data_IF_592283512561
#
_entry.id   IF_592283512561
#
_cell.length_a   1.000
_cell.length_b   1.000
_cell.length_c   1.000
_cell.angle_alpha   90.00
_cell.angle_beta   90.00
_cell.angle_gamma   90.00
#
_symmetry.space_group_name_H-M   'P 1'
#
loop_
_entity.id
_entity.type
_entity.pdbx_description
1 polymer ?
#
# COMPACT_ATOMS: atom_id res chain seq x y z
N UNK A 1 -11.08 37.13 14.33
CA UNK A 1 -10.23 36.11 14.48
C UNK A 1 -10.79 34.79 13.65
N UNK A 2 -9.92 34.84 12.43
CA UNK A 2 -10.12 33.13 11.99
C UNK A 2 -10.12 32.11 12.94
N UNK A 3 -10.21 31.17 13.25
CA UNK A 3 -10.01 30.23 14.10
C UNK A 3 -9.63 29.48 13.00
N UNK A 4 -8.22 29.17 12.37
CA UNK A 4 -7.72 28.32 11.68
C UNK A 4 -7.75 26.50 12.10
N UNK A 5 -8.84 26.38 11.67
CA UNK A 5 -9.23 24.86 12.25
C UNK A 5 -7.96 23.91 11.78
N UNK A 6 -7.15 23.20 12.76
CA UNK A 6 -6.50 22.59 12.54
C UNK A 6 -6.70 21.17 11.81
N UNK A 7 -6.96 21.25 10.71
CA UNK A 7 -7.37 19.70 9.52
C UNK A 7 -5.99 18.85 10.58
N UNK A 8 -6.40 18.05 10.82
CA UNK A 8 -6.18 16.79 11.63
C UNK A 8 -4.43 16.21 10.85
N UNK A 9 -3.44 16.63 11.61
CA UNK A 9 -1.96 16.20 11.02
C UNK A 9 -1.93 15.10 9.83
N UNK A 10 -1.52 15.59 8.14
CA UNK A 10 -1.34 14.35 7.35
C UNK A 10 -0.46 13.52 7.85
N UNK A 11 -0.66 12.23 8.88
CA UNK A 11 0.23 11.05 9.00
C UNK A 11 0.71 10.71 7.30
N UNK A 12 2.02 10.95 7.16
CA UNK A 12 2.83 10.26 5.86
C UNK A 12 2.28 8.65 6.18
N UNK A 13 1.52 7.84 5.71
CA UNK A 13 1.92 6.72 5.53
C UNK A 13 2.32 5.89 5.00
N UNK A 14 3.04 6.68 3.73
CA UNK A 14 3.40 6.40 2.55
C UNK A 14 5.20 6.70 2.39
N UNK A 15 6.08 6.75 3.81
CA UNK A 15 6.77 7.87 3.73
C UNK A 15 8.46 6.46 3.18
N UNK A 16 7.81 5.10 3.29
CA UNK A 16 8.44 3.84 3.38
C UNK A 16 7.74 3.11 2.45
N UNK A 17 8.27 2.81 0.94
CA UNK A 17 7.16 2.04 0.28
C UNK A 17 7.63 0.93 -1.03
N UNK A 18 7.61 0.12 -0.91
CA UNK A 18 7.88 -1.49 -1.93
C UNK A 18 6.70 -2.05 -2.19
N UNK A 19 7.00 -2.20 -3.57
CA UNK A 19 5.85 -2.63 -4.29
C UNK A 19 6.80 -4.38 -5.00
N UNK A 20 5.75 -5.10 -5.33
CA UNK A 20 5.98 -6.56 -5.60
C UNK A 20 4.65 -6.54 -7.03
N UNK A 21 5.61 -7.21 -7.93
CA UNK A 21 4.60 -7.85 -9.15
C UNK A 21 4.44 -9.25 -8.86
N UNK A 22 3.06 -9.58 -8.91
CA UNK A 22 2.53 -10.70 -9.43
C UNK A 22 1.64 -11.25 -10.43
N UNK A 23 1.91 -12.31 -11.52
CA UNK A 23 1.34 -12.69 -12.26
C UNK A 23 0.24 -12.81 -12.35
N UNK A 24 -0.16 -13.20 -11.16
CA UNK A 24 -1.87 -13.91 -11.11
C UNK A 24 -2.40 -13.73 -9.81
N UNK A 25 -4.03 -12.76 -9.57
CA UNK A 25 -4.65 -12.70 -8.66
C UNK A 25 -4.40 -13.84 -7.59
N UNK A 26 -4.70 -14.86 -7.31
CA UNK A 26 -4.45 -16.03 -6.36
C UNK A 26 -3.03 -15.99 -6.08
N UNK A 27 -2.05 -15.37 -6.67
CA UNK A 27 -0.51 -14.99 -6.03
C UNK A 27 -0.75 -13.88 -5.24
N UNK A 28 -1.35 -13.33 -5.80
CA UNK A 28 -1.94 -11.49 -5.30
C UNK A 28 -2.19 -11.76 -3.50
N UNK A 29 -3.08 -12.30 -3.49
CA UNK A 29 -4.31 -12.64 -2.16
C UNK A 29 -3.24 -13.83 -1.20
N UNK A 30 -2.16 -14.70 -2.00
CA UNK A 30 -1.54 -15.52 -1.31
C UNK A 30 -0.20 -14.99 -0.60
N UNK A 31 0.16 -14.10 -1.25
CA UNK A 31 1.09 -12.62 -0.72
C UNK A 31 0.60 -11.83 0.66
N UNK A 32 -0.53 -11.21 0.40
CA UNK A 32 -1.04 -10.42 1.06
C UNK A 32 -1.25 -11.62 2.26
N UNK A 33 -1.80 -12.88 2.05
CA UNK A 33 -2.30 -14.03 3.55
C UNK A 33 -0.83 -14.09 4.49
N UNK A 34 0.21 -14.32 3.58
CA UNK A 34 2.03 -14.34 4.09
C UNK A 34 1.92 -13.24 5.05
N UNK A 35 1.72 -11.90 4.38
CA UNK A 35 2.05 -10.73 4.24
C UNK A 35 1.34 -10.76 6.08
N UNK A 36 0.17 -10.46 6.27
CA UNK A 36 -1.33 -10.41 7.24
C UNK A 36 -0.68 -11.63 8.79
N UNK A 37 0.35 -12.67 8.35
CA UNK A 37 0.66 -13.92 9.17
C UNK A 37 1.93 -13.56 9.71
N UNK A 38 3.01 -12.65 8.85
CA UNK A 38 4.69 -12.39 9.22
C UNK A 38 4.66 -11.60 10.11
N UNK A 39 4.06 -10.44 10.15
CA UNK A 39 3.71 -8.97 10.19
C UNK A 39 2.35 -8.14 10.77
N UNK A 40 3.01 -7.32 11.73
CA UNK A 40 1.66 -6.59 12.25
C UNK A 40 1.40 -5.55 11.51
N UNK A 41 -0.35 -5.96 10.81
CA UNK A 41 -0.57 -4.37 10.03
C UNK A 41 -1.36 -3.44 10.45
N UNK A 42 -1.03 -2.42 10.45
CA UNK A 42 -1.50 -1.12 10.41
C UNK A 42 -2.77 -0.94 9.99
N UNK A 43 -2.95 -1.16 8.71
CA UNK A 43 -3.93 -1.03 7.58
C UNK A 43 -3.60 -1.97 6.33
N UNK A 44 -4.89 -2.36 6.15
CA UNK A 44 -5.13 -2.98 4.29
C UNK A 44 -5.76 -1.84 3.20
N UNK A 45 -5.73 -1.86 2.25
CA UNK A 45 -6.36 -1.06 1.27
C UNK A 45 -6.57 -2.31 0.33
N UNK A 46 -8.21 -2.41 -0.09
CA UNK A 46 -8.65 -3.15 -1.47
C UNK A 46 -8.31 -4.12 -0.12
N UNK A 47 -9.43 -4.78 0.43
CA UNK A 47 -8.82 -6.09 1.37
C UNK A 47 -9.47 -7.31 0.61
N UNK A 48 -9.37 -8.14 1.23
CA UNK A 48 -8.84 -9.83 0.66
C UNK A 48 -10.01 -10.39 0.36
N UNK A 49 -11.40 -9.59 0.12
CA UNK A 49 -12.66 -10.15 -0.48
C UNK A 49 -12.94 -9.75 -1.66
N UNK A 50 -13.26 -11.06 -2.24
CA UNK A 50 -13.48 -11.51 -3.35
C UNK A 50 -14.40 -10.62 -4.60
N UNK A 51 -15.05 -10.05 -3.50
CA UNK A 51 -16.56 -8.76 -4.23
C UNK A 51 -15.65 -7.29 -4.37
N UNK A 52 -14.43 -7.08 -3.81
CA UNK A 52 -13.77 -6.27 -4.00
C UNK A 52 -13.33 -5.59 -5.72
N UNK A 53 -14.17 -5.15 -6.12
CA UNK A 53 -13.05 -5.17 -8.17
C UNK A 53 -12.25 -4.17 -8.12
N UNK A 54 -11.35 -4.12 -7.14
CA UNK A 54 -10.08 -3.81 -7.20
C UNK A 54 -8.90 -4.36 -6.97
N UNK A 55 -8.88 -5.72 -7.08
CA UNK A 55 -8.53 -6.96 -6.76
C UNK A 55 -6.66 -7.32 -7.02
N UNK A 56 -6.21 -6.12 -8.33
CA UNK A 56 -5.42 -5.69 -8.47
C UNK A 56 -4.13 -5.06 -8.11
N UNK A 57 -4.81 -4.36 -6.80
CA UNK A 57 -3.64 -3.15 -6.11
C UNK A 57 -3.81 -3.46 -4.52
N UNK A 58 -3.59 -4.64 -4.19
CA UNK A 58 -3.77 -4.80 -2.86
C UNK A 58 -2.59 -3.73 -2.41
N UNK A 59 -2.52 -3.32 -0.96
CA UNK A 59 -1.73 -2.37 -0.47
C UNK A 59 -2.12 -2.34 0.96
N UNK A 60 -0.87 -2.72 1.95
CA UNK A 60 -0.68 -3.31 3.43
C UNK A 60 0.25 -2.04 4.05
N UNK A 61 -0.11 -1.54 4.90
CA UNK A 61 0.51 -0.90 6.03
C UNK A 61 1.31 -1.59 7.29
N UNK A 62 2.30 -2.45 6.81
CA UNK A 62 3.15 -3.12 7.79
C UNK A 62 3.85 -2.21 9.23
N UNK A 63 3.87 -2.68 10.63
CA UNK A 63 4.84 -1.72 11.40
C UNK A 63 5.54 -3.00 11.57
N UNK A 64 6.84 -1.99 11.49
CA UNK A 64 7.85 -2.31 12.04
C UNK A 64 8.61 -1.41 12.60
N UNK A 65 9.02 -3.05 14.15
CA UNK A 65 9.63 -2.02 15.35
C UNK A 65 11.18 -2.56 15.33
N UNK A 66 12.28 -1.44 15.41
CA UNK A 66 13.49 -1.64 15.75
C UNK A 66 13.98 -0.90 16.65
N UNK A 67 15.17 -0.81 17.26
CA UNK A 67 15.68 0.07 18.29
C UNK A 67 17.01 0.87 17.30
N UNK A 68 17.05 1.87 17.45
CA UNK A 68 17.70 2.68 16.93
C UNK A 68 18.92 3.57 18.47
N UNK A 69 20.28 3.11 17.98
CA UNK A 69 21.08 3.78 18.94
C UNK A 69 20.91 4.95 19.54
N UNK A 70 21.14 5.45 20.70
CA UNK A 70 20.93 6.81 21.09
C UNK A 70 19.82 7.12 20.99
N UNK A 71 18.53 6.46 20.10
CA UNK A 71 16.94 7.33 20.36
C UNK A 71 15.74 6.24 20.46
N UNK A 72 16.21 5.03 20.80
CA UNK A 72 15.65 4.15 21.56
C UNK A 72 14.41 2.97 20.48
N UNK A 73 13.39 2.66 21.31
CA UNK A 73 12.60 2.16 20.31
C UNK A 73 11.70 2.82 19.28
N UNK A 74 11.90 2.28 18.30
CA UNK A 74 11.11 2.88 17.17
C UNK A 74 9.88 1.99 16.51
N UNK A 75 8.82 2.65 16.31
CA UNK A 75 7.66 1.74 15.56
C UNK A 75 7.64 2.90 13.65
N UNK A 76 8.11 2.13 12.81
CA UNK A 76 7.40 2.80 11.41
C UNK A 76 6.77 2.08 10.63
N UNK A 77 6.25 2.91 9.65
CA UNK A 77 5.23 2.08 8.53
C UNK A 77 5.71 1.98 7.24
N UNK A 78 5.50 0.98 6.63
CA UNK A 78 6.11 0.70 5.40
C UNK A 78 4.37 0.27 4.51
N UNK A 79 4.96 0.51 3.62
CA UNK A 79 3.30 0.46 2.70
C UNK A 79 3.99 -0.73 1.66
N UNK A 80 3.66 -1.68 1.94
CA UNK A 80 3.57 -2.92 1.05
C UNK A 80 2.24 -2.91 -0.19
N UNK A 81 2.72 -2.92 -1.55
CA UNK A 81 1.74 -2.83 -2.54
C UNK A 81 2.20 -3.65 -3.38
N UNK A 82 0.42 -4.80 -3.36
CA UNK A 82 0.95 -5.60 -4.32
C UNK A 82 0.23 -5.68 -5.93
N UNK A 83 1.01 -5.62 -7.12
CA UNK A 83 0.58 -5.31 -7.90
C UNK A 83 0.44 -6.39 -8.88
N UNK A 84 -0.94 -6.77 -9.69
CA UNK A 84 -1.05 -7.87 -10.65
C UNK A 84 -0.58 -7.12 -12.15
N UNK A 85 0.38 -8.26 -12.34
CA UNK A 85 0.92 -7.39 -14.11
C UNK A 85 0.07 -7.24 -14.83
N UNK A 86 -1.01 -8.10 -15.36
CA UNK A 86 -1.59 -7.52 -16.24
C UNK A 86 -2.98 -6.10 -15.82
N UNK A 87 -2.73 -6.05 -14.72
CA UNK A 87 -3.59 -4.63 -14.27
C UNK A 87 -2.40 -3.27 -14.53
N UNK A 88 -1.16 -3.83 -14.21
CA UNK A 88 -0.29 -2.87 -14.40
C UNK A 88 -0.12 -2.77 -16.11
N UNK A 89 -0.42 -3.57 -16.80
CA UNK A 89 -0.12 -3.31 -18.36
C UNK A 89 -1.30 -2.60 -19.11
N UNK A 90 -2.43 -3.01 -18.47
CA UNK A 90 -3.93 -2.36 -18.45
C UNK A 90 -3.68 -0.81 -18.11
N UNK A 91 -2.91 -0.35 -17.05
CA UNK A 91 -2.68 1.16 -16.50
C UNK A 91 -1.92 1.65 -17.39
N UNK A 92 -0.35 1.43 -17.63
CA UNK A 92 0.20 1.59 -18.21
C UNK A 92 -0.09 2.47 -19.75
N UNK A 93 -1.30 1.45 -20.38
CA UNK A 93 -2.10 1.53 -21.54
C UNK A 93 -3.14 2.66 -21.44
N UNK A 94 -3.34 3.02 -19.73
CA UNK A 94 -4.45 3.83 -19.79
C UNK A 94 -3.90 4.97 -19.63
N UNK A 95 -2.83 5.25 -18.82
CA UNK A 95 -1.78 6.05 -18.46
C UNK A 95 -1.31 6.98 -19.98
N UNK A 96 -1.21 6.18 -21.00
CA UNK A 96 -0.73 6.38 -22.21
C UNK A 96 -1.93 7.17 -23.20
N UNK A 97 -2.72 6.48 -22.76
CA UNK A 97 -4.01 7.41 -23.36
C UNK A 97 -4.24 8.87 -22.73
N UNK A 98 -4.35 9.21 -21.67
CA UNK A 98 -4.40 10.29 -21.02
C UNK A 98 -3.38 11.32 -21.56
N UNK A 99 -1.99 10.64 -21.70
CA UNK A 99 -1.10 11.50 -21.90
C UNK A 99 -1.09 11.92 -23.19
N UNK A 100 -1.99 11.70 -24.27
CA UNK A 100 -2.56 11.70 -25.26
C UNK A 100 -3.53 12.67 -25.77
N UNK A 101 -4.50 12.37 -24.79
CA UNK A 101 -5.82 13.12 -24.66
C UNK A 101 -5.89 15.00 -23.63
N UNK A 102 -4.24 14.96 -23.43
CA UNK A 102 -3.92 16.70 -22.77
C UNK A 102 -2.87 17.29 -24.29
#
# INVERSE_FOLDING_TARGET
GHDEQVCAGLHVIDGLRCSFMVETVNENINVGRRLEEQFPVARTKNSHQLDNRSEADRKYNLVFRTTIENVGEVAFLCEVQILVKRDIDIKKIGHLFYEFQR
#
